data_IF_767134494281
#
_entry.id   IF_767134494281
#
_cell.length_a   1.000
_cell.length_b   1.000
_cell.length_c   1.000
_cell.angle_alpha   90.00
_cell.angle_beta   90.00
_cell.angle_gamma   90.00
#
_symmetry.space_group_name_H-M   'P 1'
#
loop_
_entity.id
_entity.type
_entity.pdbx_description
1 polymer ?
#
# COMPACT_ATOMS: atom_id res chain seq x y z
N UNK A 1 17.76 -17.22 -20.37
CA UNK A 1 18.15 -15.78 -20.74
C UNK A 1 17.44 -15.03 -19.76
N UNK A 2 18.35 -14.15 -18.78
CA UNK A 2 18.16 -13.03 -17.72
C UNK A 2 17.85 -12.15 -18.46
N UNK A 3 16.43 -11.82 -17.66
CA UNK A 3 16.11 -10.31 -17.70
C UNK A 3 16.28 -9.43 -16.40
N UNK A 4 17.36 -9.26 -16.54
CA UNK A 4 17.64 -8.25 -14.91
C UNK A 4 18.13 -7.03 -15.89
N UNK A 5 17.73 -6.57 -17.14
CA UNK A 5 18.79 -5.41 -17.30
C UNK A 5 17.56 -3.87 -17.44
N UNK A 6 16.57 -4.06 -17.23
CA UNK A 6 15.33 -2.66 -17.27
C UNK A 6 15.49 -2.15 -15.94
N UNK A 7 15.80 -2.87 -14.98
CA UNK A 7 15.93 -1.76 -13.56
C UNK A 7 17.19 -0.98 -13.38
N UNK A 8 17.94 -1.15 -14.32
CA UNK A 8 19.74 -0.50 -13.58
C UNK A 8 19.58 1.74 -14.32
N UNK A 9 18.28 1.45 -14.69
CA UNK A 9 18.17 3.21 -14.77
C UNK A 9 17.88 3.62 -14.05
N UNK A 10 16.81 3.18 -12.91
CA UNK A 10 16.23 4.04 -11.43
C UNK A 10 16.89 4.05 -10.72
N UNK A 11 17.78 2.80 -10.55
CA UNK A 11 18.97 2.85 -9.56
C UNK A 11 19.85 3.45 -9.32
N UNK A 12 20.20 4.93 -9.78
CA UNK A 12 20.95 5.94 -10.22
C UNK A 12 20.36 6.96 -9.15
N UNK A 13 19.09 7.15 -9.00
CA UNK A 13 18.94 8.04 -8.56
C UNK A 13 18.72 7.58 -6.74
N UNK A 14 18.23 6.59 -6.66
CA UNK A 14 18.13 6.11 -5.09
C UNK A 14 19.31 5.97 -4.64
N UNK A 15 20.62 6.19 -5.07
CA UNK A 15 21.93 5.53 -4.36
C UNK A 15 22.32 6.69 -3.26
N UNK A 16 21.80 7.93 -3.29
CA UNK A 16 21.93 8.74 -2.41
C UNK A 16 20.76 9.13 -1.28
N UNK A 17 19.84 7.72 -1.23
CA UNK A 17 18.40 8.63 -0.27
C UNK A 17 18.63 6.67 0.21
N UNK A 18 19.72 6.55 1.30
CA UNK A 18 19.49 5.16 2.23
C UNK A 18 18.21 5.24 2.82
N UNK A 19 17.42 4.77 2.24
CA UNK A 19 15.89 4.16 2.49
C UNK A 19 15.09 2.85 1.55
N UNK A 20 14.58 2.36 2.28
CA UNK A 20 13.96 1.46 1.51
C UNK A 20 12.85 2.02 0.24
N UNK A 21 13.44 2.26 -0.57
CA UNK A 21 12.35 2.45 -1.77
C UNK A 21 11.95 0.95 -2.08
N UNK A 22 10.17 1.11 -2.14
CA UNK A 22 9.26 0.87 -3.21
C UNK A 22 8.90 1.04 -4.52
N UNK A 23 8.78 0.32 -5.60
CA UNK A 23 8.25 0.85 -6.95
C UNK A 23 7.04 -0.08 -6.99
N UNK A 24 5.89 0.34 -7.32
CA UNK A 24 4.63 -0.23 -7.78
C UNK A 24 3.85 0.67 -9.22
N UNK A 25 3.99 -0.33 -10.04
CA UNK A 25 3.14 -0.23 -11.34
C UNK A 25 2.12 -0.04 -11.30
N UNK A 26 1.12 -0.41 -10.88
CA UNK A 26 -0.16 -0.85 -10.54
C UNK A 26 -0.86 -0.64 -11.83
N UNK A 27 -0.20 -2.02 -12.88
CA UNK A 27 -0.95 -2.24 -14.14
C UNK A 27 -2.48 -2.36 -14.03
N UNK A 28 -2.97 -1.26 -15.04
CA UNK A 28 -4.35 -0.54 -15.56
C UNK A 28 -4.91 0.42 -14.28
N UNK A 29 -4.58 0.81 -13.10
CA UNK A 29 -4.57 1.97 -12.39
C UNK A 29 -4.25 3.00 -12.29
N UNK A 30 -2.37 3.34 -13.06
CA UNK A 30 -1.79 4.04 -13.42
C UNK A 30 -1.69 4.46 -14.90
N UNK A 31 -1.01 5.37 -15.94
CA UNK A 31 -0.41 5.32 -16.95
C UNK A 31 0.59 4.42 -17.19
N UNK A 32 0.75 3.71 -18.05
CA UNK A 32 2.38 2.95 -18.38
C UNK A 32 3.37 3.33 -18.02
N UNK A 33 3.30 4.90 -18.02
CA UNK A 33 4.69 5.60 -18.37
C UNK A 33 4.82 6.39 -16.83
N UNK A 34 3.57 5.72 -15.85
CA UNK A 34 4.00 6.14 -14.38
C UNK A 34 3.62 5.07 -13.52
N UNK A 35 4.45 5.32 -11.88
CA UNK A 35 4.62 4.63 -11.51
C UNK A 35 4.71 4.71 -9.83
N UNK A 36 4.53 4.15 -8.98
CA UNK A 36 3.97 4.86 -7.34
C UNK A 36 5.46 4.12 -6.68
N UNK A 37 6.36 5.77 -6.22
CA UNK A 37 7.60 4.96 -5.62
C UNK A 37 7.16 5.15 -3.95
N UNK A 38 7.39 4.62 -3.11
CA UNK A 38 7.15 4.37 -1.65
C UNK A 38 8.34 4.60 -1.09
N UNK A 39 8.39 5.61 -0.10
CA UNK A 39 9.52 5.43 1.00
C UNK A 39 9.20 5.21 1.99
N UNK A 40 9.36 3.92 2.76
CA UNK A 40 8.46 3.73 3.66
C UNK A 40 8.93 4.30 5.23
N UNK A 41 10.39 4.51 5.41
CA UNK A 41 10.90 5.20 5.97
C UNK A 41 10.78 6.45 6.47
N UNK A 42 10.98 7.88 5.20
CA UNK A 42 10.37 8.75 5.32
C UNK A 42 8.94 8.95 5.12
N UNK A 43 7.96 7.79 4.44
CA UNK A 43 6.40 7.98 4.50
C UNK A 43 6.14 9.22 3.36
N UNK A 44 6.80 9.08 2.51
CA UNK A 44 6.30 9.56 1.05
C UNK A 44 5.95 8.59 0.16
N UNK A 45 4.72 9.08 -0.38
CA UNK A 45 4.45 8.67 -1.52
C UNK A 45 4.98 9.94 -2.85
N UNK A 46 5.49 8.85 -3.81
CA UNK A 46 5.57 9.62 -5.22
C UNK A 46 5.13 9.43 -6.09
N UNK A 47 4.34 10.19 -7.14
CA UNK A 47 3.95 9.52 -8.44
C UNK A 47 5.57 9.97 -9.69
N UNK A 48 5.95 9.08 -9.95
CA UNK A 48 7.16 8.91 -11.05
C UNK A 48 7.06 9.09 -12.66
N UNK A 49 7.39 9.55 -13.41
CA UNK A 49 7.43 8.92 -14.37
C UNK A 49 8.50 8.21 -15.25
N UNK A 50 8.22 7.37 -16.00
CA UNK A 50 9.44 6.39 -15.94
C UNK A 50 9.64 6.34 -17.20
N UNK A 51 9.41 7.67 -18.11
CA UNK A 51 9.73 7.57 -19.41
C UNK A 51 11.39 8.70 -19.50
N UNK A 52 12.35 7.87 -19.79
CA UNK A 52 13.26 8.23 -20.12
C UNK A 52 13.97 9.80 -20.46
N UNK A 53 12.93 10.50 -21.11
CA UNK A 53 12.57 11.56 -21.71
C UNK A 53 12.47 12.72 -20.81
N UNK A 54 11.38 12.24 -19.42
CA UNK A 54 11.06 13.53 -18.67
C UNK A 54 12.07 14.04 -17.96
N UNK A 55 12.46 15.10 -18.04
CA UNK A 55 13.64 16.07 -17.38
C UNK A 55 13.43 15.72 -16.03
N UNK A 56 12.28 16.28 -15.22
CA UNK A 56 11.60 15.54 -14.05
C UNK A 56 11.18 14.65 -13.53
N UNK A 57 11.44 13.23 -13.27
CA UNK A 57 10.61 12.16 -12.71
C UNK A 57 9.91 12.61 -11.87
N UNK A 58 10.13 13.17 -10.56
CA UNK A 58 9.17 13.32 -9.97
C UNK A 58 7.47 13.96 -10.04
N UNK A 59 6.62 13.07 -10.32
CA UNK A 59 4.79 13.96 -10.89
C UNK A 59 4.49 15.11 -9.50
N UNK A 60 4.61 14.16 -8.51
CA UNK A 60 4.02 14.61 -7.39
C UNK A 60 4.50 13.72 -6.39
N UNK A 61 4.45 14.72 -4.97
CA UNK A 61 4.65 13.64 -3.42
C UNK A 61 3.53 14.09 -2.80
N UNK A 62 3.38 13.21 -1.95
CA UNK A 62 2.41 13.26 -0.48
C UNK A 62 3.04 12.46 0.90
N UNK A 63 3.48 13.44 1.78
CA UNK A 63 3.70 12.86 3.01
C UNK A 63 2.53 11.80 3.79
N UNK A 64 2.67 11.10 4.51
CA UNK A 64 1.22 10.10 5.29
C UNK A 64 1.51 10.35 6.07
N UNK A 65 1.20 9.63 7.51
CA UNK A 65 0.98 9.41 8.83
C UNK A 65 1.51 7.91 8.65
N UNK A 66 1.88 7.54 9.54
CA UNK A 66 2.35 5.92 9.71
C UNK A 66 1.47 5.14 9.96
N UNK A 67 -0.34 5.53 10.25
CA UNK A 67 -1.27 4.99 9.83
C UNK A 67 -1.52 4.22 8.81
N UNK A 68 -1.17 5.52 7.69
CA UNK A 68 -1.83 5.69 6.19
C UNK A 68 -0.80 5.02 5.64
N UNK A 69 -0.09 5.02 6.04
CA UNK A 69 1.58 4.32 5.15
C UNK A 69 1.15 2.44 5.73
N UNK A 70 0.80 2.15 6.52
CA UNK A 70 0.15 0.78 7.04
C UNK A 70 -0.64 0.34 6.55
N UNK A 71 -1.54 1.15 6.23
CA UNK A 71 -2.51 1.01 5.07
C UNK A 71 -2.91 1.01 3.92
N UNK A 72 -1.72 1.60 3.56
CA UNK A 72 -1.53 1.76 2.14
C UNK A 72 -0.58 0.80 1.77
N UNK A 73 0.05 0.27 2.07
CA UNK A 73 0.85 -0.68 1.82
C UNK A 73 0.10 -2.10 1.49
N UNK A 74 0.03 -2.84 2.06
CA UNK A 74 -1.18 -4.00 2.15
C UNK A 74 -1.88 -3.80 0.74
N UNK A 75 -2.54 -2.60 0.39
CA UNK A 75 -3.29 -2.14 -0.81
C UNK A 75 -2.66 -2.10 -1.86
N UNK A 76 -1.36 -1.95 -2.16
CA UNK A 76 -0.37 -1.66 -2.98
C UNK A 76 0.22 -3.31 -3.41
N UNK A 77 0.23 -3.90 -2.69
CA UNK A 77 0.57 -5.30 -2.55
C UNK A 77 -0.42 -5.93 -3.09
N UNK A 78 -1.67 -6.34 -3.03
CA UNK A 78 -3.06 -6.53 -3.28
C UNK A 78 -3.69 -5.73 -3.32
N UNK A 79 -3.93 -4.87 -4.81
CA UNK A 79 -4.55 -3.75 -5.21
C UNK A 79 -5.92 -4.15 -5.68
N UNK A 80 -6.18 -5.65 -6.32
CA UNK A 80 -7.20 -6.07 -6.48
C UNK A 80 -8.04 -6.35 -5.50
N UNK A 81 -7.93 -7.03 -4.25
CA UNK A 81 -8.51 -8.02 -3.41
C UNK A 81 -7.14 -7.35 -1.59
N UNK A 82 -8.08 -6.88 -1.08
CA UNK A 82 -7.15 -6.82 -0.15
C UNK A 82 -8.39 -6.89 1.17
N UNK A 83 -8.67 -7.95 2.02
CA UNK A 83 -9.29 -8.66 2.83
C UNK A 83 -8.98 -7.47 4.33
N UNK A 84 -10.54 -7.39 4.73
CA UNK A 84 -10.43 -6.45 6.16
C UNK A 84 -9.48 -7.05 7.44
N UNK A 85 -9.42 -7.96 7.48
CA UNK A 85 -8.48 -8.97 8.33
C UNK A 85 -6.96 -8.40 7.75
N UNK A 86 -6.28 -8.18 6.81
CA UNK A 86 -5.07 -7.72 6.64
C UNK A 86 -5.05 -6.34 7.01
N UNK A 87 -5.79 -5.47 6.43
CA UNK A 87 -5.92 -3.76 6.92
C UNK A 87 -6.02 -3.90 8.66
N UNK A 88 -6.67 -4.15 9.25
CA UNK A 88 -7.19 -4.82 10.65
C UNK A 88 -5.22 -4.95 11.28
N UNK A 89 -4.77 -6.07 10.95
CA UNK A 89 -3.46 -6.65 11.03
C UNK A 89 -2.18 -6.11 10.94
N UNK A 90 -2.71 -4.86 9.69
CA UNK A 90 -1.30 -3.74 9.40
C UNK A 90 -1.77 -2.78 10.67
N UNK A 91 -2.49 -2.00 11.09
CA UNK A 91 -2.72 -1.35 12.23
C UNK A 91 -2.35 -1.60 13.49
N UNK A 92 -2.86 -3.34 13.54
CA UNK A 92 -2.28 -4.00 15.33
C UNK A 92 -0.84 -4.25 15.22
N UNK A 93 -0.42 -4.17 14.47
CA UNK A 93 1.35 -5.08 14.42
C UNK A 93 2.09 -3.72 14.44
N UNK A 94 3.36 -3.93 14.97
CA UNK A 94 4.32 -3.40 14.94
C UNK A 94 4.91 -2.57 13.34
N UNK A 95 5.48 -1.55 12.93
CA UNK A 95 5.56 -0.66 11.56
C UNK A 95 6.48 -1.70 10.67
N UNK A 96 7.51 -2.11 11.71
CA UNK A 96 8.54 -2.87 11.52
C UNK A 96 8.01 -4.64 11.72
N UNK A 97 7.22 -5.25 11.93
CA UNK A 97 6.60 -5.79 11.54
C UNK A 97 5.80 -6.29 10.52
N UNK A 98 5.08 -5.75 9.91
CA UNK A 98 4.66 -5.47 9.11
C UNK A 98 5.48 -5.37 7.78
N UNK A 99 6.48 -3.66 7.57
CA UNK A 99 7.28 -4.33 6.64
C UNK A 99 8.27 -5.38 6.19
N UNK A 100 8.51 -5.91 7.34
CA UNK A 100 8.71 -7.69 7.02
C UNK A 100 8.19 -8.89 6.91
N UNK A 101 6.63 -8.58 6.84
CA UNK A 101 5.81 -9.72 6.76
C UNK A 101 5.40 -9.08 5.28
N UNK A 102 5.46 -7.94 4.72
CA UNK A 102 4.89 -7.75 3.40
C UNK A 102 6.31 -8.19 2.27
N UNK A 103 7.67 -7.48 2.83
CA UNK A 103 8.64 -7.86 1.83
C UNK A 103 9.54 -8.50 2.13
N UNK A 104 9.69 -8.94 3.03
CA UNK A 104 10.96 -9.73 3.59
C UNK A 104 10.26 -11.08 3.06
N UNK A 105 11.74 -11.94 2.44
CA UNK A 105 11.97 -13.14 1.91
C UNK A 105 11.91 -14.62 3.22
N UNK A 106 12.34 -14.02 4.26
CA UNK A 106 12.37 -14.89 5.31
C UNK A 106 11.09 -15.49 5.84
N UNK A 107 11.39 -16.88 5.91
CA UNK A 107 10.44 -17.48 6.05
C UNK A 107 9.87 -17.28 7.87
N UNK A 108 10.41 -16.81 8.37
CA UNK A 108 10.14 -16.27 9.67
C UNK A 108 9.37 -15.49 9.82
N UNK A 109 9.69 -14.32 8.93
CA UNK A 109 9.01 -12.95 9.09
C UNK A 109 7.72 -13.38 8.04
N UNK A 110 7.38 -13.90 7.20
CA UNK A 110 6.28 -15.06 7.00
C UNK A 110 5.24 -15.28 7.65
N UNK A 111 5.55 -16.33 8.50
CA UNK A 111 5.31 -17.22 9.52
C UNK A 111 4.67 -16.06 10.65
N UNK A 112 5.39 -15.06 11.17
CA UNK A 112 5.10 -13.84 12.20
C UNK A 112 3.91 -13.04 11.26
N UNK A 113 3.64 -12.58 10.43
CA UNK A 113 2.71 -12.22 9.67
C UNK A 113 1.68 -12.86 9.67
N UNK A 114 1.38 -14.01 9.42
CA UNK A 114 0.48 -14.85 8.99
C UNK A 114 -0.21 -15.22 10.35
N UNK A 115 0.75 -15.03 11.24
CA UNK A 115 -0.28 -15.01 12.70
C UNK A 115 -1.01 -13.94 13.43
N UNK A 116 -0.04 -12.65 12.86
CA UNK A 116 -0.91 -11.67 13.41
C UNK A 116 -2.01 -11.54 12.54
N UNK A 117 -1.83 -11.98 11.59
CA UNK A 117 -3.38 -11.95 10.03
C UNK A 117 -4.44 -12.60 11.18
N UNK A 118 -4.53 -14.02 11.31
CA UNK A 118 -5.03 -14.76 11.54
C UNK A 118 -5.58 -14.38 13.12
N UNK A 119 -4.54 -13.95 13.90
CA UNK A 119 -5.30 -12.92 14.99
C UNK A 119 -6.57 -12.08 14.62
N UNK A 120 -5.98 -11.23 13.64
CA UNK A 120 -7.04 -10.28 13.68
C UNK A 120 -8.54 -10.69 12.50
N UNK A 121 -8.12 -12.04 11.60
CA UNK A 121 -9.18 -12.64 11.74
C UNK A 121 -10.31 -13.17 12.70
N UNK A 122 -9.89 -13.52 13.42
CA UNK A 122 -10.56 -14.20 14.60
C UNK A 122 -10.96 -13.14 15.47
N UNK A 123 -10.55 -12.20 15.82
CA UNK A 123 -11.28 -11.31 16.49
C UNK A 123 -12.34 -10.45 15.64
N UNK A 124 -12.41 -10.10 14.16
CA UNK A 124 -13.32 -9.87 13.31
C UNK A 124 -14.42 -10.93 13.47
N UNK A 125 -14.04 -12.20 13.12
CA UNK A 125 -15.17 -12.71 13.16
C UNK A 125 -15.92 -12.93 14.50
N UNK A 126 -15.26 -12.99 15.47
CA UNK A 126 -16.23 -12.45 17.03
C UNK A 126 -16.67 -11.73 17.32
N UNK A 127 -16.37 -10.24 16.64
CA UNK A 127 -16.56 -9.23 16.28
C UNK A 127 -18.15 -8.87 15.41
N UNK A 128 -18.37 -10.23 14.31
CA UNK A 128 -19.74 -10.17 13.30
C UNK A 128 -20.07 -10.73 14.32
N UNK A 129 -20.08 -12.13 15.40
CA UNK A 129 -21.11 -12.53 15.89
C UNK A 129 -21.63 -11.87 17.51
N UNK A 130 -20.54 -10.88 17.85
CA UNK A 130 -21.39 -10.27 18.58
C UNK A 130 -21.54 -8.93 18.02
N UNK A 131 -22.14 -8.18 17.41
CA UNK A 131 -22.20 -7.22 16.26
C UNK A 131 -21.75 -6.37 16.82
N UNK A 132 -20.40 -5.83 16.75
CA UNK A 132 -19.62 -5.17 17.29
C UNK A 132 -18.32 -4.96 16.26
N UNK A 133 -18.79 -5.19 14.71
CA UNK A 133 -18.00 -5.48 13.50
C UNK A 133 -18.08 -3.68 13.50
N UNK A 134 -18.53 -2.82 13.37
CA UNK A 134 -18.21 -1.22 13.61
C UNK A 134 -17.20 -0.63 14.26
N UNK A 135 -16.93 -1.17 15.21
CA UNK A 135 -16.13 -0.75 16.51
C UNK A 135 -14.78 -1.22 16.39
N UNK A 136 -14.96 -2.48 16.12
CA UNK A 136 -13.36 -3.21 15.73
C UNK A 136 -13.07 -2.65 14.59
N UNK A 137 -13.63 -2.11 13.31
CA UNK A 137 -13.07 -1.63 12.38
C UNK A 137 -13.01 0.25 12.43
N UNK A 138 -13.26 0.95 13.39
CA UNK A 138 -13.75 2.42 13.41
C UNK A 138 -12.19 2.74 13.04
N UNK A 139 -10.96 2.25 13.67
CA UNK A 139 -9.88 2.96 13.38
C UNK A 139 -9.23 2.77 12.07
N UNK A 140 -9.55 1.42 11.43
CA UNK A 140 -9.31 1.36 9.42
C UNK A 140 -10.71 2.34 9.06
N UNK A 141 -11.59 2.37 9.17
CA UNK A 141 -12.40 3.68 8.77
C UNK A 141 -12.01 4.75 8.77
N UNK A 142 -11.25 5.51 10.00
CA UNK A 142 -10.62 6.83 10.54
C UNK A 142 -9.32 7.23 9.25
N UNK A 143 -8.71 5.93 9.21
CA UNK A 143 -7.22 5.70 8.46
C UNK A 143 -7.59 5.93 7.01
N UNK A 144 -8.71 5.19 6.42
CA UNK A 144 -9.10 5.31 5.34
C UNK A 144 -9.49 6.21 4.54
N UNK A 145 -10.66 6.99 5.81
CA UNK A 145 -11.11 8.14 5.56
C UNK A 145 -10.30 9.57 5.09
N UNK A 146 -9.03 9.36 5.56
CA UNK A 146 -8.09 10.42 5.86
C UNK A 146 -6.45 10.07 4.55
N UNK A 147 -6.87 9.14 4.24
CA UNK A 147 -6.11 8.66 3.22
C UNK A 147 -6.36 8.54 1.66
N UNK A 148 -7.84 8.74 1.75
CA UNK A 148 -8.97 8.85 0.23
C UNK A 148 -8.25 10.20 -0.52
N UNK A 149 -8.38 10.99 0.35
CA UNK A 149 -8.34 12.84 -0.66
C UNK A 149 -6.42 12.34 -0.56
N UNK A 150 -5.29 12.00 0.47
CA UNK A 150 -4.23 11.99 -0.38
C UNK A 150 -4.35 11.38 -1.64
N UNK A 151 -4.68 9.71 -1.58
CA UNK A 151 -4.57 9.39 -2.65
C UNK A 151 -4.97 10.21 -4.27
N UNK A 152 -6.27 10.94 -4.11
CA UNK A 152 -6.98 11.36 -5.26
C UNK A 152 -6.20 11.81 -6.54
N UNK A 153 -5.37 12.69 -6.10
CA UNK A 153 -4.04 13.90 -6.64
C UNK A 153 -3.12 12.90 -7.53
N UNK A 154 -3.34 11.69 -7.40
CA UNK A 154 -2.48 10.77 -8.18
C UNK A 154 -3.13 9.71 -8.70
N UNK A 155 -4.81 9.82 -8.73
CA UNK A 155 -5.58 9.08 -10.10
C UNK A 155 -5.86 7.65 -9.33
N UNK A 156 -5.95 7.77 -7.77
CA UNK A 156 -6.17 6.65 -7.15
C UNK A 156 -6.97 6.70 -6.24
N UNK A 157 -8.08 5.85 -5.82
CA UNK A 157 -8.59 5.68 -4.98
C UNK A 157 -9.17 4.22 -4.41
N UNK A 158 -9.75 3.96 -3.35
CA UNK A 158 -9.76 3.19 -2.35
C UNK A 158 -11.58 2.66 -2.58
N UNK A 159 -12.14 1.74 -2.92
CA UNK A 159 -13.17 1.30 -2.91
C UNK A 159 -13.55 -0.08 -2.23
N UNK A 160 -14.61 -0.31 -2.12
CA UNK A 160 -15.08 -1.64 -1.39
C UNK A 160 -15.57 -2.27 -2.38
N UNK A 161 -15.17 -4.03 -1.96
CA UNK A 161 -15.32 -4.77 -3.37
C UNK A 161 -17.13 -4.87 -3.15
N UNK A 162 -17.54 -5.61 -4.41
CA UNK A 162 -19.42 -5.98 -4.77
C UNK A 162 -19.15 -7.14 -3.90
N UNK A 163 -18.70 -7.59 -3.45
CA UNK A 163 -18.80 -8.69 -1.49
C UNK A 163 -18.56 -8.39 -0.29
N UNK A 164 -18.26 -6.59 -0.25
CA UNK A 164 -18.52 -6.35 0.89
C UNK A 164 -16.87 -6.97 2.09
N UNK A 165 -16.05 -8.06 1.30
CA UNK A 165 -15.40 -8.55 2.42
C UNK A 165 -14.40 -7.54 2.50
N UNK A 166 -13.83 -6.97 1.53
CA UNK A 166 -12.09 -6.59 0.88
C UNK A 166 -12.45 -4.97 0.87
N UNK A 167 -11.18 -4.39 0.63
CA UNK A 167 -11.08 -3.14 -0.31
C UNK A 167 -10.08 -3.57 -1.36
N UNK A 168 -10.48 -2.50 -2.47
CA UNK A 168 -9.93 -2.44 -3.67
C UNK A 168 -9.52 -1.09 -4.54
N UNK A 169 -8.30 -0.84 -4.88
CA UNK A 169 -7.70 -0.03 -5.59
C UNK A 169 -8.62 0.52 -7.00
N UNK A 170 -8.67 1.82 -7.14
CA UNK A 170 -9.17 1.90 -8.32
C UNK A 170 -9.15 2.98 -8.36
N UNK A 171 -8.70 3.07 -10.38
CA UNK A 171 -8.16 4.40 -10.61
C UNK A 171 -9.50 5.48 -10.79
N UNK A 172 -8.84 6.24 -10.58
CA UNK A 172 -10.03 7.76 -10.46
C UNK A 172 -9.77 8.97 -11.82
N UNK A 173 -10.79 9.12 -12.71
CA UNK A 173 -10.08 9.94 -13.67
C UNK A 173 -9.91 11.11 -13.21
N UNK A 174 -8.98 11.85 -13.74
CA UNK A 174 -8.65 13.24 -13.37
C UNK A 174 -9.79 14.18 -13.89
N UNK A 175 -9.71 14.79 -13.17
CA UNK A 175 -10.72 16.06 -13.73
C UNK A 175 -10.18 16.77 -14.97
N UNK A 176 -10.18 17.12 -16.44
CA UNK A 176 -9.26 18.08 -16.75
C UNK A 176 -9.89 19.41 -16.11
#
# INVERSE_FOLDING_TARGET
MNMKNASNGLLLFTDELEGELSLFSLDGLLPADQALSVNTECLIISLISTNPRSGNPILLQRLLTEAQMRVLLPLLQSPHYCPHQILSASLSCSYRALLAGLFSSKCTATKEWLAIVQKANLLLEQAQVQGTWRKELKQLYNVLSELRPKLHPFGLGISVSSAGAAYVLVSIPMSE
#
